data_IF_033782962167
#
_entry.id   IF_033782962167
#
_cell.length_a   1.000
_cell.length_b   1.000
_cell.length_c   1.000
_cell.angle_alpha   90.00
_cell.angle_beta   90.00
_cell.angle_gamma   90.00
#
_symmetry.space_group_name_H-M   'P 1'
#
loop_
_entity.id
_entity.type
_entity.pdbx_description
1 polymer ?
#
# COMPACT_ATOMS: atom_id res chain seq x y z
N UNK A 1 -30.67 3.45 -27.24
CA UNK A 1 -29.02 2.90 -26.92
C UNK A 1 -28.01 4.25 -26.46
N UNK A 2 -29.07 5.68 -26.66
CA UNK A 2 -28.71 6.73 -26.69
C UNK A 2 -28.32 6.64 -25.07
N UNK A 3 -28.99 6.57 -24.20
CA UNK A 3 -28.72 6.58 -22.64
C UNK A 3 -27.52 6.03 -22.14
N UNK A 4 -27.13 4.69 -22.69
CA UNK A 4 -25.64 4.15 -22.62
C UNK A 4 -24.44 5.10 -23.46
N UNK A 5 -24.41 5.61 -24.45
CA UNK A 5 -23.61 6.40 -24.76
C UNK A 5 -23.32 7.65 -24.34
N UNK A 6 -24.49 8.32 -24.02
CA UNK A 6 -24.05 9.53 -22.65
C UNK A 6 -23.57 8.95 -21.54
N UNK A 7 -23.41 7.48 -21.01
CA UNK A 7 -22.61 7.86 -20.08
C UNK A 7 -21.13 7.08 -20.37
N UNK A 8 -21.05 6.49 -21.80
CA UNK A 8 -20.03 6.32 -21.92
C UNK A 8 -18.66 7.19 -22.68
N UNK A 9 -19.79 7.94 -23.10
CA UNK A 9 -18.49 9.55 -23.53
C UNK A 9 -17.48 10.27 -22.21
N UNK A 10 -18.60 10.39 -21.22
CA UNK A 10 -17.58 11.51 -20.32
C UNK A 10 -16.47 9.70 -19.77
N UNK A 11 -16.46 8.76 -19.43
CA UNK A 11 -15.91 7.79 -19.16
C UNK A 11 -14.68 7.50 -20.25
N UNK A 12 -14.50 7.59 -21.23
CA UNK A 12 -13.88 7.30 -22.99
C UNK A 12 -12.84 8.91 -22.57
N UNK A 13 -13.65 10.19 -22.38
CA UNK A 13 -12.83 11.21 -21.86
C UNK A 13 -11.93 11.68 -20.69
N UNK A 14 -12.60 10.77 -19.55
CA UNK A 14 -11.72 10.76 -18.11
C UNK A 14 -10.48 9.76 -18.62
N UNK A 15 -10.96 8.75 -19.01
CA UNK A 15 -9.49 7.76 -19.43
C UNK A 15 -8.65 8.48 -20.30
N UNK A 16 -8.97 9.15 -20.98
CA UNK A 16 -7.80 9.60 -21.91
C UNK A 16 -7.13 10.92 -20.98
N UNK A 17 -8.10 11.25 -20.33
CA UNK A 17 -7.36 12.37 -19.33
C UNK A 17 -6.22 12.23 -18.51
N UNK A 18 -6.70 10.93 -17.51
CA UNK A 18 -6.06 10.33 -16.12
C UNK A 18 -4.47 10.10 -17.67
N UNK A 19 -4.64 9.46 -18.53
CA UNK A 19 -3.09 9.00 -18.95
C UNK A 19 -2.86 10.25 -19.54
N UNK A 20 -2.99 11.12 -19.67
CA UNK A 20 -2.41 12.96 -19.99
C UNK A 20 -1.77 13.22 -18.88
N UNK A 21 -2.68 13.03 -17.57
CA UNK A 21 -2.07 13.50 -16.43
C UNK A 21 -0.91 12.66 -15.77
N UNK A 22 -0.59 11.17 -16.27
CA UNK A 22 -0.23 10.34 -15.78
C UNK A 22 0.98 10.51 -16.10
N UNK A 23 0.96 10.81 -17.86
CA UNK A 23 2.24 11.16 -18.56
C UNK A 23 2.99 13.00 -18.08
N UNK A 24 2.28 13.45 -17.45
CA UNK A 24 2.94 14.52 -17.10
C UNK A 24 3.46 15.05 -15.39
N UNK A 25 2.34 13.64 -14.98
CA UNK A 25 3.72 13.54 -13.74
C UNK A 25 5.27 13.81 -13.48
N UNK A 26 6.19 14.10 -13.06
CA UNK A 26 7.37 13.77 -12.67
C UNK A 26 7.51 12.14 -12.29
N UNK A 27 8.48 11.22 -12.73
CA UNK A 27 8.21 9.97 -12.65
C UNK A 27 9.79 9.98 -11.39
N UNK A 28 9.58 8.99 -10.05
CA UNK A 28 10.59 9.03 -9.21
C UNK A 28 11.99 8.68 -9.97
N UNK A 29 12.86 9.06 -9.76
CA UNK A 29 14.33 8.38 -10.61
C UNK A 29 14.65 7.28 -9.60
N UNK A 30 15.40 5.86 -10.05
CA UNK A 30 15.87 4.97 -9.82
C UNK A 30 16.72 4.93 -8.19
N UNK A 31 17.30 6.52 -8.34
CA UNK A 31 17.97 6.88 -7.05
C UNK A 31 16.82 6.72 -5.81
N UNK A 32 16.07 7.62 -5.90
CA UNK A 32 15.05 7.89 -5.13
C UNK A 32 13.91 6.91 -4.80
N UNK A 33 13.66 6.09 -5.70
CA UNK A 33 13.21 4.76 -5.40
C UNK A 33 13.89 4.32 -4.13
N UNK A 34 15.14 3.63 -4.71
CA UNK A 34 15.41 2.48 -3.81
C UNK A 34 15.72 3.31 -2.87
N UNK A 35 15.93 4.44 -2.16
CA UNK A 35 16.10 5.37 -1.26
C UNK A 35 14.82 4.68 -0.37
N UNK A 36 13.68 4.89 -1.10
CA UNK A 36 11.79 5.15 -0.35
C UNK A 36 11.81 3.25 -0.36
N UNK A 37 12.47 2.84 -0.98
CA UNK A 37 12.63 1.19 -0.96
C UNK A 37 12.83 0.65 0.08
N UNK A 38 13.89 1.38 0.68
CA UNK A 38 15.06 0.84 1.50
C UNK A 38 14.52 1.42 3.65
N UNK A 39 14.17 2.30 3.35
CA UNK A 39 13.25 3.08 4.31
C UNK A 39 12.14 2.41 4.45
N UNK A 40 11.57 2.20 3.46
CA UNK A 40 10.17 1.08 4.17
C UNK A 40 10.51 -0.32 4.57
N UNK A 41 11.38 -0.66 4.02
CA UNK A 41 11.65 -2.32 4.20
C UNK A 41 12.32 -2.18 5.36
N UNK A 42 12.93 -1.23 5.84
CA UNK A 42 12.94 -1.25 7.38
C UNK A 42 12.31 -0.90 8.34
N UNK A 43 11.09 -0.37 7.91
CA UNK A 43 10.03 0.43 8.37
C UNK A 43 9.15 -1.43 8.94
N UNK A 44 9.29 -2.13 7.65
CA UNK A 44 8.34 -3.27 7.53
C UNK A 44 9.08 -4.15 8.35
N UNK A 45 10.49 -4.38 8.69
CA UNK A 45 11.08 -5.20 9.48
C UNK A 45 10.52 -5.03 10.65
N UNK A 46 11.30 -3.60 11.20
CA UNK A 46 11.26 -2.89 12.77
C UNK A 46 9.44 -3.93 13.10
N UNK A 47 8.69 -3.29 12.01
CA UNK A 47 6.98 -3.73 12.89
C UNK A 47 6.63 -4.87 13.15
N UNK A 48 7.55 -6.18 12.11
CA UNK A 48 7.67 -7.25 12.11
C UNK A 48 7.95 -7.81 13.28
N UNK A 49 9.16 -7.32 13.54
CA UNK A 49 9.97 -7.93 14.66
C UNK A 49 9.05 -7.68 15.70
N UNK A 50 8.70 -6.60 16.30
CA UNK A 50 8.15 -6.07 17.49
C UNK A 50 6.87 -6.99 17.30
N UNK A 51 6.10 -7.17 16.61
CA UNK A 51 4.53 -7.89 16.24
C UNK A 51 5.16 -9.48 16.93
N UNK A 52 6.26 -9.79 16.65
CA UNK A 52 7.18 -11.13 16.86
C UNK A 52 7.28 -11.64 17.94
N UNK A 53 7.80 -10.46 18.70
CA UNK A 53 8.38 -10.31 20.31
C UNK A 53 7.11 -10.70 21.31
N UNK A 54 6.10 -9.49 20.72
CA UNK A 54 5.29 -9.49 21.41
C UNK A 54 4.54 -10.88 21.22
N UNK A 55 4.34 -11.16 20.66
CA UNK A 55 2.91 -12.60 20.09
C UNK A 55 4.34 -13.28 20.91
N UNK A 56 5.69 -13.65 21.14
CA UNK A 56 6.25 -14.46 21.52
C UNK A 56 5.85 -14.68 23.25
N UNK A 57 5.67 -13.03 23.61
CA UNK A 57 6.04 -13.00 25.23
C UNK A 57 4.45 -13.28 25.91
N UNK A 58 3.37 -12.81 25.05
CA UNK A 58 1.91 -13.02 25.56
C UNK A 58 1.15 -14.49 25.15
N UNK A 59 1.64 -14.89 24.37
CA UNK A 59 1.43 -16.69 24.69
C UNK A 59 1.66 -17.54 25.39
N UNK A 60 2.62 -17.50 26.04
CA UNK A 60 2.96 -18.18 27.53
C UNK A 60 2.15 -17.73 28.70
N UNK A 61 2.48 -16.23 28.82
CA UNK A 61 1.92 -15.20 29.63
C UNK A 61 0.60 -15.77 29.49
N UNK A 62 -0.39 -15.82 28.21
CA UNK A 62 -2.01 -16.50 28.14
C UNK A 62 -2.21 -17.69 28.74
N UNK A 63 -1.14 -18.88 28.41
CA UNK A 63 -1.11 -20.43 28.93
C UNK A 63 -0.91 -20.09 30.64
N UNK A 64 -0.42 -19.30 31.08
CA UNK A 64 -0.41 -19.79 32.55
C UNK A 64 -1.90 -18.76 33.06
N UNK A 65 -2.14 -17.44 32.61
CA UNK A 65 -3.20 -17.11 33.02
C UNK A 65 -4.30 -17.61 33.63
N UNK A 66 -4.66 -18.42 31.94
CA UNK A 66 -5.75 -19.30 31.48
C UNK A 66 -5.79 -20.68 32.17
N UNK A 67 -4.91 -21.15 32.31
CA UNK A 67 -4.42 -22.63 32.52
C UNK A 67 -4.27 -22.87 34.11
N UNK A 68 -4.24 -21.63 34.54
CA UNK A 68 -4.17 -21.67 35.91
C UNK A 68 -5.27 -21.52 37.25
#
# INVERSE_FOLDING_TARGET
MDQVSAVVDPLVQFTKSSVHFFHRCTKPDRKEFKTNAYATAIGFLAMGVLGFVIKLVFVPINSIIVGG
#
